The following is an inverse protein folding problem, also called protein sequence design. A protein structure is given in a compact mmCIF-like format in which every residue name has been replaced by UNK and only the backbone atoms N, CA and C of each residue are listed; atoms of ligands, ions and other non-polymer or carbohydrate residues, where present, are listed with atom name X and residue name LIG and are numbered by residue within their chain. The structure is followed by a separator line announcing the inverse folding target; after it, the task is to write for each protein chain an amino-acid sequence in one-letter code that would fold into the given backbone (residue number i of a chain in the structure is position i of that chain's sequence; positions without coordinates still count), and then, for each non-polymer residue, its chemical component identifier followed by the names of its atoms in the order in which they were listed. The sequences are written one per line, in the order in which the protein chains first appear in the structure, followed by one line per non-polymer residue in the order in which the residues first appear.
data_IF_601480752781
#
_entry.id   IF_601480752781
#
_cell.length_a   1.000
_cell.length_b   1.000
_cell.length_c   1.000
_cell.angle_alpha   90.00
_cell.angle_beta   90.00
_cell.angle_gamma   90.00
#
_symmetry.space_group_name_H-M   'P 1'
#
loop_
_entity.id
_entity.type
_entity.pdbx_description
1 polymer ?
#
# COMPACT_ATOMS: atom_id res chain seq x y z
N UNK A 1 5.60 4.75 18.71
CA UNK A 1 5.87 4.89 17.43
C UNK A 1 4.82 4.23 17.10
N UNK A 2 3.61 4.96 15.84
CA UNK A 2 2.69 4.31 15.02
C UNK A 2 3.52 3.18 14.14
N UNK A 3 3.58 1.66 14.29
CA UNK A 3 4.10 0.87 13.74
C UNK A 3 3.35 0.55 12.86
N UNK A 4 3.08 1.02 11.67
CA UNK A 4 2.30 0.46 10.56
C UNK A 4 2.64 -0.87 10.38
N UNK A 5 3.62 -1.16 10.49
CA UNK A 5 4.66 -2.79 10.38
C UNK A 5 3.60 -3.21 11.09
N UNK A 6 3.33 -3.27 12.30
CA UNK A 6 3.10 -4.20 13.48
C UNK A 6 1.39 -4.42 13.19
N UNK A 7 0.86 -3.41 12.20
CA UNK A 7 -0.68 -3.54 11.86
C UNK A 7 -0.94 -4.51 10.62
N UNK A 8 -0.02 -4.03 9.82
CA UNK A 8 -0.31 -4.89 8.47
C UNK A 8 -0.44 -6.28 8.19
N UNK A 9 -1.78 -6.85 7.81
CA UNK A 9 -2.09 -8.14 7.94
C UNK A 9 -1.10 -9.15 6.85
N UNK A 10 -0.43 -9.75 7.22
CA UNK A 10 0.48 -10.39 6.62
C UNK A 10 0.10 -11.96 5.36
N UNK A 11 1.03 -11.54 4.43
CA UNK A 11 -0.15 -12.57 3.70
C UNK A 11 0.00 -14.03 4.05
N UNK A 12 1.06 -14.93 5.10
CA UNK A 12 1.22 -15.92 5.81
C UNK A 12 0.35 -15.87 6.87
N UNK A 13 -0.24 -14.74 7.26
CA UNK A 13 -1.02 -14.67 8.81
C UNK A 13 -2.60 -15.14 8.02
N UNK A 14 -3.02 -14.37 6.73
CA UNK A 14 -4.06 -14.09 6.47
C UNK A 14 -4.44 -13.68 4.61
N UNK A 15 -4.94 -14.86 4.46
CA UNK A 15 -4.80 -14.61 2.91
C UNK A 15 -5.63 -13.79 2.15
N UNK A 16 -5.66 -13.38 0.79
CA UNK A 16 -6.14 -12.28 -0.16
C UNK A 16 -7.99 -12.42 0.43
N UNK A 17 -8.69 -14.01 0.07
CA UNK A 17 -10.45 -13.87 0.38
C UNK A 17 -10.85 -13.43 1.78
N UNK A 18 -10.08 -14.18 2.37
CA UNK A 18 -10.79 -13.90 4.28
C UNK A 18 -10.19 -12.43 4.83
N UNK A 19 -9.27 -12.19 4.34
CA UNK A 19 -8.97 -10.48 4.77
C UNK A 19 -10.19 -9.50 4.05
N UNK A 20 -10.83 -9.61 2.81
CA UNK A 20 -11.91 -9.39 1.93
C UNK A 20 -13.02 -9.39 2.95
N UNK A 21 -13.63 -10.76 3.50
CA UNK A 21 -14.71 -11.42 3.83
C UNK A 21 -14.31 -10.73 5.54
N UNK A 22 -12.99 -10.66 5.85
CA UNK A 22 -12.99 -9.98 7.18
C UNK A 22 -13.59 -8.35 7.33
N UNK A 23 -13.18 -7.40 6.48
CA UNK A 23 -13.02 -6.11 6.41
C UNK A 23 -14.24 -6.05 5.96
N UNK A 24 -15.10 -6.55 4.78
CA UNK A 24 -15.84 -5.82 4.06
C UNK A 24 -17.02 -6.42 3.88
N UNK A 25 -18.21 -6.14 3.46
CA UNK A 25 -19.83 -6.64 3.16
C UNK A 25 -19.54 -6.57 1.85
N UNK A 26 -18.85 -5.83 1.16
CA UNK A 26 -18.98 -4.92 -0.61
C UNK A 26 -19.36 -6.42 -0.99
N UNK A 27 -20.23 -6.93 -1.85
CA UNK A 27 -20.26 -8.10 -2.88
C UNK A 27 -19.15 -7.62 -3.87
N UNK A 28 -19.33 -6.62 -4.53
CA UNK A 28 -18.39 -6.36 -5.07
C UNK A 28 -17.08 -6.91 -4.80
N UNK A 29 -16.05 -6.84 -3.83
CA UNK A 29 -15.03 -7.36 -3.22
C UNK A 29 -14.98 -9.21 -3.21
N UNK A 30 -16.36 -9.50 -2.48
CA UNK A 30 -16.80 -10.72 -2.06
C UNK A 30 -16.42 -12.01 -3.51
N UNK A 31 -16.95 -11.17 -4.03
CA UNK A 31 -17.50 -11.89 -5.85
C UNK A 31 -16.10 -12.18 -6.74
N UNK A 32 -14.90 -11.21 -5.97
CA UNK A 32 -13.85 -11.72 -6.58
C UNK A 32 -13.34 -13.27 -6.53
N UNK A 33 -12.91 -13.80 -8.01
CA UNK A 33 -11.99 -15.27 -7.72
C UNK A 33 -11.15 -14.92 -6.56
N UNK A 34 -9.99 -13.63 -7.02
CA UNK A 34 -8.92 -13.71 -6.65
C UNK A 34 -8.12 -12.18 -6.47
N UNK A 35 -8.92 -11.19 -5.11
CA UNK A 35 -8.50 -9.84 -5.36
C UNK A 35 -7.18 -9.83 -4.76
N UNK A 36 -7.10 -8.65 -5.29
CA UNK A 36 -5.49 -7.82 -4.79
C UNK A 36 -5.66 -7.20 -3.84
N UNK A 37 -5.26 -7.80 -2.38
CA UNK A 37 -5.40 -7.20 -1.72
C UNK A 37 -4.24 -6.23 -0.76
N UNK A 38 -3.13 -6.13 -1.97
CA UNK A 38 -1.55 -5.43 -1.52
C UNK A 38 -2.44 -3.54 -0.93
N UNK A 39 -3.32 -3.34 -1.40
CA UNK A 39 -3.74 -1.67 -0.94
C UNK A 39 -4.31 -1.59 0.11
N UNK A 40 -5.34 -2.70 0.71
CA UNK A 40 -6.10 -2.94 1.67
C UNK A 40 -5.09 -3.30 2.72
N UNK A 41 -4.38 -4.28 2.45
CA UNK A 41 -3.44 -4.43 3.63
C UNK A 41 -2.77 -2.98 4.10
N UNK A 42 -2.04 -2.02 3.22
CA UNK A 42 -1.50 -0.57 3.77
C UNK A 42 -2.95 -0.18 4.35
N UNK A 43 -4.00 0.09 4.06
CA UNK A 43 -5.06 0.97 4.40
C UNK A 43 -5.50 0.52 5.63
N UNK A 44 -5.38 -1.11 6.17
CA UNK A 44 -5.59 -1.59 7.51
C UNK A 44 -4.80 -1.04 8.14
N UNK A 45 -3.41 -1.01 7.95
CA UNK A 45 -1.92 -0.85 8.48
C UNK A 45 -2.48 0.52 9.38
N UNK A 46 -2.78 1.42 8.07
CA UNK A 46 -2.75 3.05 8.22
C UNK A 46 -4.15 3.04 9.23
N UNK A 47 -5.57 2.75 9.35
CA UNK A 47 -6.19 2.70 9.52
C UNK A 47 -5.92 1.93 11.11
N UNK A 48 -5.68 1.23 11.40
CA UNK A 48 -5.11 0.89 13.23
C UNK A 48 -4.40 1.66 13.63
N UNK A 49 -2.90 2.57 12.76
CA UNK A 49 -2.16 3.45 13.11
C UNK A 49 -3.07 4.55 13.59
N UNK A 50 -4.83 4.66 13.83
CA UNK A 50 -5.22 6.28 13.77
C UNK A 50 -5.14 6.99 12.48
N UNK A 51 -4.65 6.59 11.24
CA UNK A 51 -4.64 7.22 10.40
C UNK A 51 -6.10 7.38 9.37
N UNK A 52 -6.77 8.33 9.62
CA UNK A 52 -8.04 8.10 8.70
C UNK A 52 -7.83 8.53 6.82
N UNK A 53 -8.38 7.12 6.41
CA UNK A 53 -8.33 7.48 5.12
C UNK A 53 -9.33 8.46 4.31
N UNK A 54 -9.34 9.59 3.54
CA UNK A 54 -10.38 11.01 3.43
C UNK A 54 -10.34 9.99 1.74
N UNK A 55 -11.51 9.34 1.26
CA UNK A 55 -12.60 9.05 -0.33
C UNK A 55 -12.23 10.42 -0.96
N UNK A 56 -12.51 11.41 -0.35
CA UNK A 56 -12.25 12.75 -1.40
C UNK A 56 -11.40 12.54 -2.41
N UNK A 57 -10.34 12.19 -1.99
CA UNK A 57 -8.96 12.53 -3.10
C UNK A 57 -8.74 11.36 -3.70
N UNK A 58 -10.16 10.28 -4.17
CA UNK A 58 -10.10 9.31 -4.57
C UNK A 58 -11.17 8.81 -5.64
N UNK A 59 -10.72 8.60 -6.49
CA UNK A 59 -12.26 7.85 -7.51
C UNK A 59 -13.36 6.95 -6.45
N UNK A 60 -14.39 6.59 -6.66
CA UNK A 60 -15.36 5.65 -6.39
C UNK A 60 -15.05 4.62 -6.20
N UNK A 61 -14.37 4.47 -7.78
CA UNK A 61 -13.86 2.65 -7.93
C UNK A 61 -12.10 2.60 -7.14
N UNK A 62 -11.68 3.54 -6.20
CA UNK A 62 -10.51 3.14 -6.37
C UNK A 62 -10.78 3.18 -4.16
N UNK A 63 -11.85 3.17 -3.50
CA UNK A 63 -11.94 3.00 -2.20
C UNK A 63 -13.12 1.79 -2.43
N UNK A 64 -13.17 1.63 -0.76
CA UNK A 64 -14.52 0.83 -0.44
C UNK A 64 -14.67 1.22 1.55
N UNK A 65 -15.81 1.29 2.17
CA UNK A 65 -16.27 1.14 3.44
C UNK A 65 -15.92 -0.34 3.85
N UNK A 66 -15.28 -0.03 5.03
CA UNK A 66 -14.93 -1.54 5.72
C UNK A 66 -16.58 -1.62 6.55
N UNK A 67 -16.38 -3.00 7.46
CA UNK A 67 -17.47 -2.90 8.55
C UNK A 67 -17.35 -2.16 9.53
N UNK A 68 -15.96 -2.11 9.97
CA UNK A 68 -15.96 -0.83 10.68
C UNK A 68 -15.95 0.87 11.05
N UNK A 69 -16.48 0.88 9.73
CA UNK A 69 -16.60 2.11 9.06
C UNK A 69 -15.51 3.25 8.62
N UNK A 70 -14.78 2.44 8.43
CA UNK A 70 -13.39 3.09 8.14
C UNK A 70 -13.15 2.84 6.51
N UNK A 71 -12.76 3.51 5.59
CA UNK A 71 -12.47 4.10 4.33
C UNK A 71 -10.99 2.92 3.85
N UNK A 72 -11.22 2.00 3.24
CA UNK A 72 -9.74 1.67 2.59
C UNK A 72 -9.35 2.01 1.26
N UNK A 73 -8.35 1.90 0.76
CA UNK A 73 -7.81 1.63 -0.98
C UNK A 73 -7.51 0.46 -1.22
N UNK A 74 -8.24 0.11 -2.97
CA UNK A 74 -8.28 -0.97 -3.52
C UNK A 74 -7.12 -1.02 -4.49
N UNK A 75 -6.42 0.00 -4.77
CA UNK A 75 -5.64 -0.41 -6.17
C UNK A 75 -4.58 0.47 -5.54
N UNK A 76 -3.46 -0.26 -5.51
CA UNK A 76 -1.46 0.27 -5.70
C UNK A 76 -1.53 1.85 -6.02
N UNK A 77 -2.21 1.71 -7.25
CA UNK A 77 -2.00 3.60 -8.33
C UNK A 77 -3.37 4.68 -7.00
N UNK A 78 -4.56 3.91 -6.96
CA UNK A 78 -4.88 4.78 -5.68
C UNK A 78 -4.32 4.88 -4.72
N UNK A 79 -3.69 4.04 -3.99
CA UNK A 79 -3.02 3.86 -2.47
C UNK A 79 -1.89 5.70 -3.05
N UNK A 80 -1.02 5.25 -4.48
CA UNK A 80 -0.03 6.12 -4.33
C UNK A 80 -0.55 7.87 -5.04
N UNK A 81 -1.58 7.83 -5.28
CA UNK A 81 -2.85 9.09 -5.42
C UNK A 81 -2.78 9.38 -4.00
N UNK A 82 -3.84 8.76 -3.01
CA UNK A 82 -3.64 9.42 -1.95
C UNK A 82 -2.87 10.04 -1.08
N UNK A 83 -1.19 9.05 -1.07
CA UNK A 83 0.03 9.36 -0.37
C UNK A 83 0.70 10.25 -0.71
N UNK A 84 0.64 10.68 -2.30
CA UNK A 84 0.24 11.89 -2.76
C UNK A 84 0.12 13.56 -2.46
N UNK A 85 -1.10 13.10 -2.77
CA UNK A 85 -2.23 14.32 -1.88
C UNK A 85 -2.15 15.04 -0.83
N UNK A 86 -2.33 13.62 0.29
CA UNK A 86 -1.50 13.88 1.57
C UNK A 86 -0.57 14.06 1.94
N UNK A 87 0.35 13.46 1.32
CA UNK A 87 1.47 13.76 2.04
C UNK A 87 2.18 15.04 1.00
N UNK A 88 2.29 15.43 0.03
CA UNK A 88 2.67 16.09 -0.92
C UNK A 88 4.10 15.49 -1.34
N UNK A 89 3.79 14.31 -2.19
CA UNK A 89 4.00 13.90 -3.19
C UNK A 89 5.22 12.79 -2.72
N UNK A 90 5.66 11.84 -3.31
CA UNK A 90 5.97 10.64 -2.81
C UNK A 90 8.04 10.47 -3.60
N UNK A 91 9.16 10.03 -2.81
CA UNK A 91 10.25 9.81 -3.63
C UNK A 91 9.78 9.15 -4.48
N UNK A 92 10.28 9.67 -5.74
CA UNK A 92 10.31 8.54 -7.06
C UNK A 92 11.66 7.94 -7.46
N UNK A 93 11.99 6.96 -7.63
CA UNK A 93 13.20 6.19 -8.09
C UNK A 93 12.88 5.43 -9.47
N UNK A 94 13.89 5.16 -10.27
CA UNK A 94 14.03 4.27 -10.87
C UNK A 94 14.74 2.87 -10.88
N UNK A 95 13.67 1.24 -10.99
CA UNK A 95 14.31 0.33 -10.63
C UNK A 95 15.79 -0.20 -11.03
N UNK A 96 16.44 -0.75 -10.06
CA UNK A 96 17.53 -1.42 -9.92
C UNK A 96 18.23 -0.33 -10.41
N UNK A 97 18.17 0.56 -9.82
CA UNK A 97 19.33 1.93 -9.83
C UNK A 97 20.06 1.80 -7.75
N UNK A 98 21.43 2.22 -8.22
CA UNK A 98 22.07 2.57 -7.14
C UNK A 98 21.52 2.85 -6.09
N UNK A 99 20.75 4.34 -6.36
CA UNK A 99 20.43 4.85 -5.50
C UNK A 99 19.16 4.86 -4.95
N UNK A 100 18.72 3.73 -5.65
CA UNK A 100 17.14 3.10 -5.21
C UNK A 100 17.39 2.45 -3.72
N UNK A 101 18.79 1.70 -4.02
CA UNK A 101 19.06 0.53 -2.70
C UNK A 101 19.48 1.77 -1.67
N UNK A 102 20.55 2.29 -1.88
CA UNK A 102 21.03 3.56 -1.52
C UNK A 102 19.94 4.17 -0.11
N UNK A 103 18.74 4.77 -1.12
CA UNK A 103 17.78 5.53 -0.12
C UNK A 103 16.91 4.70 0.69
N UNK A 104 16.64 3.08 -0.33
CA UNK A 104 15.99 2.22 0.84
C UNK A 104 16.79 1.56 2.53
N UNK A 105 18.19 1.86 2.53
CA UNK A 105 18.62 1.96 3.25
C UNK A 105 18.86 2.83 4.30
N UNK A 106 18.79 4.15 3.54
CA UNK A 106 19.00 5.68 4.47
C UNK A 106 17.15 5.88 4.94
N UNK A 107 15.97 5.16 4.58
CA UNK A 107 15.14 5.40 5.16
C UNK A 107 15.28 4.74 6.81
N UNK A 108 15.22 6.31 7.44
CA UNK A 108 15.51 5.93 8.91
C UNK A 108 14.25 5.00 9.62
N UNK A 109 13.91 4.06 9.48
CA UNK A 109 12.89 3.30 9.90
C UNK A 109 11.91 2.65 8.90
N UNK A 110 10.35 2.35 8.51
CA UNK A 110 9.65 2.17 8.09
C UNK A 110 9.11 3.37 7.04
N UNK A 111 8.30 2.82 5.92
CA UNK A 111 8.15 3.53 4.89
C UNK A 111 6.58 2.71 3.74
N UNK A 112 6.16 3.24 3.28
CA UNK A 112 5.47 2.76 2.67
C UNK A 112 5.76 2.77 0.87
N UNK A 113 5.83 2.16 0.43
CA UNK A 113 6.87 1.29 -1.52
C UNK A 113 5.12 1.32 -1.79
N UNK A 114 5.00 2.17 -3.21
CA UNK A 114 4.58 1.36 -4.51
C UNK A 114 5.22 1.24 -5.89
N UNK A 115 5.27 0.40 -5.95
CA UNK A 115 5.71 -0.35 -6.97
C UNK A 115 4.80 0.03 -8.71
N UNK A 116 5.06 0.59 -9.18
CA UNK A 116 4.36 1.30 -10.35
C UNK A 116 4.66 0.12 -11.70
N UNK A 117 3.50 -0.27 -11.90
CA UNK A 117 4.10 -1.09 -13.35
C UNK A 117 4.22 -0.71 -15.08
N UNK A 118 4.68 -1.08 -15.77
CA UNK A 118 4.89 -0.76 -17.30
C UNK A 118 3.50 -0.64 -17.72
N UNK A 119 2.93 -1.96 -17.47
CA UNK A 119 1.15 -2.35 -18.04
C UNK A 119 0.21 -1.46 -17.62
N UNK A 120 -0.87 -1.27 -18.15
CA UNK A 120 -2.10 -0.84 -18.30
C UNK A 120 -3.22 -1.65 -17.66
N UNK A 121 -2.63 -3.34 -17.27
CA UNK A 121 -3.67 -3.94 -17.01
C UNK A 121 -3.42 -4.42 -15.53
N UNK A 122 -2.53 -4.20 -14.89
CA UNK A 122 -2.12 -4.26 -13.37
C UNK A 122 -2.23 -3.10 -12.89
N UNK A 123 -2.33 -2.89 -11.39
CA UNK A 123 -2.31 -1.27 -11.00
C UNK A 123 -1.22 -1.21 -9.92
N UNK A 124 -0.39 -1.95 -9.98
CA UNK A 124 0.86 -2.24 -9.52
C UNK A 124 0.49 -2.71 -7.96
N UNK A 125 2.06 -2.75 -6.81
CA UNK A 125 1.97 -3.10 -5.44
C UNK A 125 1.87 -2.45 -4.63
N UNK A 126 1.66 -2.52 -3.55
CA UNK A 126 1.34 -1.42 -2.64
C UNK A 126 2.02 -1.99 -1.53
N UNK A 127 2.90 -2.06 -0.29
CA UNK A 127 3.61 -2.54 0.71
C UNK A 127 4.04 -1.82 1.66
N UNK A 128 4.68 -2.03 2.62
CA UNK A 128 5.79 -1.66 3.62
C UNK A 128 6.82 -2.00 3.74
N UNK A 129 7.89 -1.16 3.94
CA UNK A 129 9.27 -1.24 3.75
C UNK A 129 9.75 -1.11 5.09
N UNK A 130 10.05 -2.01 5.32
CA UNK A 130 10.79 -1.60 7.17
C UNK A 130 12.20 -2.70 7.38
N UNK A 131 13.06 -2.27 7.84
CA UNK A 131 14.12 -2.90 8.51
C UNK A 131 15.31 -3.85 6.95
N UNK A 132 15.06 -3.35 6.20
CA UNK A 132 15.55 -3.17 4.72
C UNK A 132 15.19 -4.42 4.22
N UNK A 133 13.68 -5.06 4.30
CA UNK A 133 12.35 -5.61 3.72
C UNK A 133 11.22 -5.18 3.57
N UNK A 134 10.82 -5.99 2.49
CA UNK A 134 9.42 -5.61 1.97
C UNK A 134 8.62 -6.96 3.07
N UNK A 135 7.75 -6.29 3.90
CA UNK A 135 6.49 -6.72 5.21
C UNK A 135 5.62 -7.89 4.19
N UNK A 136 5.06 -7.67 3.38
CA UNK A 136 4.35 -8.63 2.49
C UNK A 136 5.34 -8.93 1.17
N UNK A 137 5.45 -8.80 0.10
CA UNK A 137 6.02 -9.54 -1.10
C UNK A 137 6.80 -8.49 -2.10
N UNK A 138 8.21 -8.89 -1.97
CA UNK A 138 9.30 -8.28 -2.50
C UNK A 138 8.84 -8.55 -4.12
N UNK A 139 8.57 -7.45 -4.70
CA UNK A 139 8.42 -7.59 -6.21
C UNK A 139 9.16 -6.77 -7.43
N UNK A 140 9.86 -6.47 -6.31
CA UNK A 140 10.79 -4.67 -7.04
C UNK A 140 12.23 -5.28 -8.56
N UNK A 141 12.05 -5.87 -8.21
CA UNK A 141 12.99 -7.28 -9.38
C UNK A 141 11.99 -7.72 -10.35
N UNK A 142 10.88 -7.57 -10.62
CA UNK A 142 10.16 -7.98 -11.75
C UNK A 142 10.02 -7.26 -12.44
N UNK A 143 10.15 -7.73 -13.79
CA UNK A 143 10.71 -7.07 -15.48
C UNK A 143 8.87 -5.73 -15.53
N UNK A 144 8.04 -6.25 -14.54
CA UNK A 144 7.05 -5.57 -14.79
C UNK A 144 6.95 -4.05 -14.22
N UNK A 145 7.82 -4.43 -13.25
CA UNK A 145 8.09 -3.01 -12.59
C UNK A 145 8.55 -1.53 -13.23
N UNK A 146 8.41 -0.16 -13.15
CA UNK A 146 9.04 0.68 -14.00
C UNK A 146 9.68 1.42 -12.97
N UNK A 147 8.74 1.82 -11.55
CA UNK A 147 9.30 2.87 -10.84
C UNK A 147 8.83 2.22 -9.63
N UNK A 148 9.67 3.02 -8.46
CA UNK A 148 9.36 2.40 -7.31
C UNK A 148 8.61 4.17 -6.43
N UNK A 149 7.91 4.12 -6.17
CA UNK A 149 7.45 5.28 -5.11
C UNK A 149 7.84 5.09 -3.80
N UNK A 150 8.00 6.73 -2.58
CA UNK A 150 8.57 6.10 -1.39
C UNK A 150 7.77 6.79 -0.44
N UNK A 151 7.03 6.54 0.38
CA UNK A 151 6.71 7.47 1.90
C UNK A 151 7.18 7.01 3.05
N UNK A 152 8.31 7.83 3.37
CA UNK A 152 9.11 7.55 4.64
C UNK A 152 7.70 7.50 6.28
N UNK A 153 7.90 6.76 6.92
CA UNK A 153 7.08 6.68 8.08
C UNK A 153 7.15 7.91 8.74
N UNK A 154 8.07 8.64 8.46
CA UNK A 154 8.32 10.20 9.36
C UNK A 154 6.91 10.98 8.91
N UNK A 155 6.85 10.43 7.90
CA UNK A 155 5.99 11.82 6.98
C UNK A 155 4.29 11.35 7.49
N UNK A 156 3.93 10.12 8.32
CA UNK A 156 2.69 9.96 8.93
C UNK A 156 2.71 10.45 9.90
N UNK A 157 3.80 11.33 10.45
CA UNK A 157 3.24 12.16 11.67
C UNK A 157 3.27 13.23 11.65
N UNK A 158 1.87 13.78 11.23
CA UNK A 158 1.16 15.16 11.58
C UNK A 158 -0.01 15.11 11.77
#
# INVERSE_FOLDING_TARGET
MYNIVKNYPRYETINSKDLVKKLFNSRRLLDLSAPNTCAIRVSEALNKAGVTIDGTILSENEYEKGKNGKLYVLTAMGMKRYLEKKYGGLARYSVNTPELYRRFRQLLGSGIVILQPNSKSFTGHADIWFEEKFVGKNYIHNKWVKEVYILPSFKLKK
#
